data_IF_733557291827
#
_entry.id   IF_733557291827
#
_cell.length_a   1.000
_cell.length_b   1.000
_cell.length_c   1.000
_cell.angle_alpha   90.00
_cell.angle_beta   90.00
_cell.angle_gamma   90.00
#
_symmetry.space_group_name_H-M   'P 1'
#
loop_
_entity.id
_entity.type
_entity.pdbx_description
1 polymer ?
#
# COMPACT_ATOMS: atom_id res chain seq x y z
N UNK A 1 5.96 -14.90 -17.30
CA UNK A 1 5.66 -16.33 -16.92
C UNK A 1 4.34 -16.46 -16.61
N UNK A 2 3.70 -17.89 -17.37
CA UNK A 2 2.13 -17.88 -17.01
C UNK A 2 2.43 -18.68 -15.30
N UNK A 3 1.18 -18.28 -14.92
CA UNK A 3 0.58 -18.39 -13.24
C UNK A 3 -0.71 -19.66 -13.55
N UNK A 4 -1.20 -20.13 -12.18
CA UNK A 4 -1.96 -20.76 -12.42
C UNK A 4 -3.01 -19.63 -10.84
N UNK A 5 -4.13 -20.15 -10.73
CA UNK A 5 -4.67 -19.80 -9.70
C UNK A 5 -4.46 -20.01 -8.36
N UNK A 6 -3.57 -21.39 -8.32
CA UNK A 6 -3.46 -22.16 -7.02
C UNK A 6 -1.71 -21.64 -6.38
N UNK A 7 -1.12 -21.46 -7.66
CA UNK A 7 0.31 -20.88 -7.96
C UNK A 7 0.41 -19.36 -7.21
N UNK A 8 -1.07 -18.21 -7.51
CA UNK A 8 -0.79 -17.04 -7.39
C UNK A 8 -1.23 -16.67 -6.18
N UNK A 9 -2.57 -16.95 -5.45
CA UNK A 9 -2.92 -17.40 -4.01
C UNK A 9 -1.85 -18.11 -3.29
N UNK A 10 -1.38 -19.22 -3.38
CA UNK A 10 0.24 -19.58 -2.61
C UNK A 10 1.21 -18.54 -2.56
N UNK A 11 1.60 -17.76 -3.49
CA UNK A 11 2.58 -17.01 -3.34
C UNK A 11 2.04 -15.29 -2.87
N UNK A 12 0.75 -14.65 -2.96
CA UNK A 12 0.43 -13.39 -2.89
C UNK A 12 -0.61 -13.59 -1.40
N UNK A 13 -1.36 -14.60 -1.32
CA UNK A 13 -2.35 -14.73 -0.40
C UNK A 13 -1.47 -14.94 1.43
N UNK A 14 -0.44 -13.43 1.32
CA UNK A 14 0.83 -13.48 2.59
C UNK A 14 -0.27 -13.26 3.67
N UNK A 15 0.40 -13.53 5.05
CA UNK A 15 -0.39 -13.08 6.50
C UNK A 15 0.30 -11.46 6.36
N UNK A 16 -1.15 -10.42 6.63
CA UNK A 16 -0.83 -9.17 6.70
C UNK A 16 -1.08 -8.83 8.49
N UNK A 17 -0.08 -7.26 8.50
CA UNK A 17 0.39 -6.48 7.66
C UNK A 17 1.96 -6.45 6.98
N UNK A 18 2.03 -6.60 5.89
CA UNK A 18 3.26 -6.93 4.99
C UNK A 18 4.33 -5.78 4.78
N UNK A 19 5.09 -5.87 5.67
CA UNK A 19 6.44 -5.11 5.51
C UNK A 19 7.40 -4.88 4.42
N UNK A 20 7.00 -3.23 3.72
CA UNK A 20 7.69 -2.69 3.03
C UNK A 20 8.69 -2.30 2.79
N UNK A 21 9.76 -2.43 2.41
CA UNK A 21 10.88 -1.39 2.58
C UNK A 21 10.84 -0.19 0.78
N UNK A 22 10.63 0.87 0.79
CA UNK A 22 10.69 1.47 -0.67
C UNK A 22 11.44 2.84 -0.30
N UNK A 23 12.62 2.73 -1.55
CA UNK A 23 13.05 4.03 -2.36
C UNK A 23 11.85 4.76 -2.65
N UNK A 24 12.52 6.55 -2.46
CA UNK A 24 11.84 7.46 -3.08
C UNK A 24 11.80 7.01 -4.76
N UNK A 25 10.34 6.69 -5.42
CA UNK A 25 10.58 5.83 -6.87
C UNK A 25 11.17 6.30 -8.07
N UNK A 26 12.37 5.84 -8.77
CA UNK A 26 12.91 6.70 -9.71
C UNK A 26 11.93 7.95 -10.66
N UNK A 27 10.86 7.71 -11.36
CA UNK A 27 9.80 8.62 -11.57
C UNK A 27 9.23 9.65 -10.91
N UNK A 28 9.96 10.07 -9.45
CA UNK A 28 9.03 11.23 -8.11
C UNK A 28 10.38 11.48 -8.16
N UNK A 29 11.85 11.37 -8.28
CA UNK A 29 12.82 11.59 -7.72
C UNK A 29 13.30 12.84 -8.15
N UNK A 30 12.63 13.00 -9.32
CA UNK A 30 13.28 15.05 -9.65
C UNK A 30 12.35 15.99 -8.63
N UNK A 31 11.09 15.64 -8.14
CA UNK A 31 10.76 16.04 -7.22
C UNK A 31 10.60 15.57 -5.69
N UNK A 32 11.52 14.77 -5.25
CA UNK A 32 11.19 14.11 -4.38
C UNK A 32 12.84 13.75 -3.67
N UNK A 33 13.17 14.01 -2.37
CA UNK A 33 14.53 13.56 -2.10
C UNK A 33 14.40 12.18 -1.97
N UNK A 34 15.82 11.46 -2.23
CA UNK A 34 16.15 9.69 -1.82
C UNK A 34 15.97 10.11 -0.56
N UNK A 35 14.83 8.84 -0.21
CA UNK A 35 15.12 8.12 0.61
C UNK A 35 14.58 6.65 0.70
N UNK A 36 15.07 6.14 2.07
CA UNK A 36 14.16 4.76 1.88
C UNK A 36 13.27 4.78 3.67
N UNK A 37 11.86 4.48 2.96
CA UNK A 37 11.20 4.14 3.87
C UNK A 37 10.53 2.73 4.28
N UNK A 38 9.57 2.57 5.37
CA UNK A 38 8.86 1.10 5.74
C UNK A 38 7.74 1.66 5.50
N UNK A 39 7.12 0.64 4.69
CA UNK A 39 5.50 1.05 4.77
C UNK A 39 4.69 -0.28 5.43
N UNK A 40 3.69 -0.55 5.11
CA UNK A 40 2.62 -2.02 5.32
C UNK A 40 2.03 -2.01 4.53
N UNK A 41 1.83 -3.31 3.87
CA UNK A 41 0.86 -3.19 3.27
C UNK A 41 -0.69 -4.26 3.88
N UNK A 42 -1.79 -3.24 4.62
CA UNK A 42 -2.54 -4.04 5.76
C UNK A 42 -3.76 -5.31 4.82
N UNK A 43 -3.96 -5.31 4.35
CA UNK A 43 -4.66 -6.21 3.14
C UNK A 43 -4.13 -6.41 1.96
N UNK A 44 -4.11 -7.37 1.13
CA UNK A 44 -3.79 -8.72 -0.03
C UNK A 44 -5.05 -9.47 0.00
N UNK A 45 -5.43 -9.34 -1.49
CA UNK A 45 -6.32 -10.06 -1.93
C UNK A 45 -6.09 -10.01 -3.47
N UNK A 46 -6.25 -11.14 -4.08
CA UNK A 46 -5.99 -11.90 -4.92
C UNK A 46 -7.26 -12.64 -6.40
N UNK A 47 -7.75 -11.89 -7.53
CA UNK A 47 -8.63 -12.44 -8.23
C UNK A 47 -8.05 -12.93 -9.46
N UNK A 48 -7.91 -14.25 -9.63
CA UNK A 48 -7.07 -14.92 -11.01
C UNK A 48 -8.03 -14.66 -12.35
N UNK A 49 -7.32 -13.68 -13.15
CA UNK A 49 -7.88 -14.05 -14.52
C UNK A 49 -8.14 -14.95 -15.65
N UNK A 50 -6.64 -14.81 -15.66
CA UNK A 50 -6.07 -16.31 -16.68
C UNK A 50 -4.19 -16.15 -16.15
N UNK A 51 -3.60 -17.18 -17.35
CA UNK A 51 -2.50 -17.48 -16.96
C UNK A 51 -1.52 -15.99 -16.77
N UNK A 52 -1.93 -14.96 -17.34
CA UNK A 52 -1.13 -13.83 -17.52
C UNK A 52 -1.59 -12.18 -16.97
N UNK A 53 -3.03 -12.70 -16.34
CA UNK A 53 -3.78 -11.24 -15.70
C UNK A 53 -4.27 -12.00 -14.36
N UNK A 54 -4.43 -10.97 -13.54
CA UNK A 54 -5.15 -11.11 -12.22
C UNK A 54 -5.11 -9.82 -12.12
N UNK A 55 -6.37 -9.42 -11.08
CA UNK A 55 -6.44 -8.31 -10.42
C UNK A 55 -5.85 -8.56 -8.72
N UNK A 56 -5.44 -7.44 -8.08
CA UNK A 56 -4.95 -6.60 -7.27
C UNK A 56 -5.43 -5.94 -6.48
N UNK A 57 -6.22 -6.33 -5.15
CA UNK A 57 -6.31 -5.34 -4.45
C UNK A 57 -5.77 -5.42 -3.07
N UNK A 58 -5.54 -4.02 -2.69
CA UNK A 58 -4.59 -3.65 -1.57
C UNK A 58 -5.12 -2.50 -0.74
N UNK A 59 -4.91 -2.74 0.63
CA UNK A 59 -4.72 -2.22 1.62
C UNK A 59 -3.47 -1.34 2.09
N UNK A 60 -2.98 -0.12 2.42
CA UNK A 60 -2.09 0.25 2.23
C UNK A 60 -2.06 1.26 3.38
N UNK A 61 -0.61 1.48 4.05
CA UNK A 61 -0.42 3.13 4.70
C UNK A 61 -0.31 4.02 3.59
N UNK A 62 -0.83 5.48 4.23
CA UNK A 62 -0.36 6.68 3.70
C UNK A 62 0.94 6.77 2.87
N UNK A 63 0.66 7.39 1.74
CA UNK A 63 2.23 7.34 1.01
C UNK A 63 3.05 6.20 0.67
N UNK A 64 2.34 5.23 0.81
CA UNK A 64 2.31 3.64 -0.05
C UNK A 64 2.66 3.92 -1.82
N UNK A 65 3.73 3.95 -2.37
CA UNK A 65 3.88 3.66 -3.50
C UNK A 65 3.49 2.39 -4.27
N UNK A 66 2.37 2.09 -4.54
CA UNK A 66 1.40 1.27 -5.28
C UNK A 66 2.23 0.69 -6.51
N UNK A 67 2.27 1.41 -7.33
CA UNK A 67 2.73 1.00 -8.99
C UNK A 67 4.28 0.12 -8.13
N UNK A 68 5.23 1.00 -7.40
CA UNK A 68 6.54 0.58 -7.12
C UNK A 68 6.12 -1.25 -6.36
N UNK A 69 5.32 -1.52 -5.98
CA UNK A 69 4.64 -2.87 -4.91
C UNK A 69 4.42 -3.42 -6.20
N UNK A 70 3.97 -3.42 -7.22
CA UNK A 70 3.68 -4.20 -8.06
C UNK A 70 5.07 -5.02 -9.26
N UNK A 71 5.79 -3.55 -9.61
CA UNK A 71 6.81 -3.93 -10.52
C UNK A 71 8.48 -3.27 -9.84
N UNK A 72 8.37 -3.32 -8.50
CA UNK A 72 9.84 -3.44 -7.95
C UNK A 72 10.84 -2.48 -8.15
N UNK A 73 10.47 -1.54 -9.00
CA UNK A 73 11.19 -0.52 -9.43
C UNK A 73 12.50 -0.77 -10.04
N UNK A 74 12.98 -1.73 -10.58
CA UNK A 74 14.74 -1.94 -10.44
C UNK A 74 15.14 -2.15 -8.97
N UNK A 75 14.16 -2.79 -8.11
CA UNK A 75 14.84 -3.60 -6.73
C UNK A 75 14.41 -2.25 -5.58
N UNK A 76 14.09 -1.38 -6.03
CA UNK A 76 13.77 0.08 -4.88
C UNK A 76 12.62 -0.59 -4.03
N UNK A 77 11.51 -1.08 -4.15
CA UNK A 77 10.59 -1.90 -3.75
C UNK A 77 10.60 -3.29 -3.33
N UNK A 78 10.81 -3.14 -1.85
CA UNK A 78 11.07 -4.94 -1.61
C UNK A 78 10.30 -5.10 -0.21
N UNK A 79 9.53 -6.17 -0.09
CA UNK A 79 9.10 -7.18 -1.75
C UNK A 79 8.67 -6.54 -2.42
N UNK A 80 8.59 -7.08 -3.76
CA UNK A 80 7.59 -6.63 -4.95
C UNK A 80 6.59 -7.69 -5.18
N UNK A 81 5.53 -7.47 -5.44
CA UNK A 81 4.56 -8.66 -6.42
C UNK A 81 5.35 -9.73 -7.84
N UNK A 82 6.25 -8.74 -8.54
CA UNK A 82 7.51 -9.06 -9.43
C UNK A 82 8.10 -10.43 -8.80
N UNK A 83 9.05 -9.62 -7.68
CA UNK A 83 10.22 -10.49 -7.09
C UNK A 83 9.36 -11.69 -6.08
N UNK A 84 8.17 -12.05 -5.94
CA UNK A 84 7.51 -12.40 -5.13
C UNK A 84 6.87 -13.76 -6.21
N UNK A 85 6.71 -13.29 -7.18
CA UNK A 85 6.03 -14.20 -8.25
C UNK A 85 6.93 -14.80 -9.70
N UNK A 86 8.45 -14.25 -8.60
CA UNK A 86 9.62 -14.60 -9.12
C UNK A 86 9.71 -14.39 -11.31
N UNK A 87 8.76 -12.90 -11.27
CA UNK A 87 8.55 -12.93 -13.28
C UNK A 87 8.55 -11.40 -12.84
N UNK A 88 8.71 -10.74 -14.27
CA UNK A 88 8.47 -9.22 -14.54
C UNK A 88 7.04 -8.89 -14.62
N UNK A 89 6.30 -8.27 -13.38
CA UNK A 89 5.20 -7.76 -13.37
C UNK A 89 4.80 -6.51 -13.72
N UNK A 90 3.71 -6.14 -14.46
CA UNK A 90 3.45 -4.73 -14.16
C UNK A 90 2.05 -4.43 -14.36
N UNK A 91 1.83 -3.28 -14.73
CA UNK A 91 0.44 -2.70 -13.79
C UNK A 91 -0.31 -2.27 -15.37
N UNK A 92 -1.55 -2.71 -15.45
CA UNK A 92 -1.84 -1.85 -16.86
C UNK A 92 -3.18 -0.79 -16.07
N UNK A 93 -3.51 -0.87 -14.95
CA UNK A 93 -4.52 -0.34 -14.23
C UNK A 93 -4.82 0.05 -12.97
N UNK A 94 -5.25 1.10 -12.67
CA UNK A 94 -4.59 1.29 -10.97
C UNK A 94 -5.78 2.41 -10.61
N UNK A 95 -6.94 2.07 -9.68
CA UNK A 95 -7.83 2.41 -9.28
C UNK A 95 -7.79 2.90 -7.77
N UNK A 96 -8.11 3.61 -7.28
CA UNK A 96 -7.83 3.94 -5.81
C UNK A 96 -9.67 3.66 -5.31
N UNK A 97 -10.14 2.68 -4.55
CA UNK A 97 -11.05 1.87 -4.33
C UNK A 97 -11.82 2.71 -2.86
N UNK A 98 -11.25 3.73 -2.02
CA UNK A 98 -11.54 4.40 -1.07
C UNK A 98 -10.06 4.42 -0.49
N UNK A 99 -10.69 5.51 1.05
CA UNK A 99 -9.81 6.33 1.83
C UNK A 99 -10.35 5.64 2.87
N UNK A 100 -9.73 4.61 3.52
CA UNK A 100 -10.27 4.47 5.55
C UNK A 100 -9.49 5.66 6.49
N UNK A 101 -10.35 6.13 6.62
CA UNK A 101 -10.28 7.23 8.22
C UNK A 101 -10.33 6.67 9.30
N UNK A 102 -9.37 6.87 9.94
CA UNK A 102 -9.86 6.21 11.65
C UNK A 102 -11.09 7.27 12.03
N UNK A 103 -12.35 6.67 12.32
CA UNK A 103 -13.23 7.73 13.29
C UNK A 103 -13.00 8.00 14.21
N UNK A 104 -12.29 8.64 15.03
CA UNK A 104 -12.37 9.40 16.33
C UNK A 104 -11.36 10.02 16.60
N UNK A 105 -12.28 11.44 16.41
CA UNK A 105 -11.84 12.30 18.10
C UNK A 105 -13.13 13.38 17.76
N UNK A 106 -14.40 13.22 17.31
CA UNK A 106 -15.55 13.81 18.36
C UNK A 106 -15.61 13.86 19.73
N UNK A 107 -15.02 14.00 20.52
CA UNK A 107 -15.12 14.10 21.76
C UNK A 107 -13.97 15.13 22.61
N UNK A 108 -14.80 16.83 22.90
CA UNK A 108 -14.29 17.26 24.36
C UNK A 108 -14.27 19.14 23.76
N UNK A 109 -15.93 19.14 23.92
CA UNK A 109 -15.80 20.95 24.40
C UNK A 109 -16.55 21.06 25.22
N UNK A 110 -16.99 20.19 26.12
CA UNK A 110 -17.79 20.45 27.38
C UNK A 110 -17.01 20.89 28.10
N UNK A 111 -17.39 22.50 29.20
CA UNK A 111 -16.79 23.02 30.30
C UNK A 111 -16.32 24.17 30.13
N UNK A 112 -16.24 24.89 29.49
CA UNK A 112 -15.54 26.79 30.00
C UNK A 112 -16.59 27.55 31.15
N UNK A 113 -16.49 26.66 32.15
CA UNK A 113 -16.88 27.21 33.46
C UNK A 113 -16.45 28.56 33.26
N UNK A 114 -17.05 30.08 33.19
CA UNK A 114 -16.79 31.44 33.49
C UNK A 114 -16.57 31.41 34.53
N UNK A 115 -15.60 31.69 35.31
CA UNK A 115 -15.06 32.12 36.99
C UNK A 115 -15.22 33.67 36.35
N UNK A 116 -16.68 34.21 36.52
CA UNK A 116 -17.05 35.50 37.05
C UNK A 116 -16.15 36.20 38.29
N UNK A 117 -14.92 36.85 38.37
CA UNK A 117 -14.47 37.32 39.07
C UNK A 117 -14.96 38.64 39.20
N UNK A 118 -15.59 38.91 40.57
CA UNK A 118 -16.08 40.03 40.54
C UNK A 118 -15.22 41.27 40.85
N UNK A 119 -15.88 42.56 40.40
CA UNK A 119 -15.10 44.04 40.85
C UNK A 119 -16.39 44.63 41.71
#
# INVERSE_FOLDING_TARGET
RATTAEALAAVLDRETPLLLTQDTPVRVLHRRAFAERKRHVTRIETEFLSPHWFRLRLGTEAGTYVKEVVHGDLGRTRPSVASLLGCPTDILSLDCEGIQMDKDQEGGEEGRKRRKVEH
#
